data_IF_219231388471
#
_entry.id   IF_219231388471
#
_cell.length_a   1.000
_cell.length_b   1.000
_cell.length_c   1.000
_cell.angle_alpha   90.00
_cell.angle_beta   90.00
_cell.angle_gamma   90.00
#
_symmetry.space_group_name_H-M   'P 1'
#
loop_
_entity.id
_entity.type
_entity.pdbx_description
1 polymer ?
#
# COMPACT_ATOMS: atom_id res chain seq x y z
N UNK A 1 -46.25 3.56 -24.28
CA UNK A 1 -45.77 2.53 -23.23
C UNK A 1 -45.33 3.84 -21.69
N UNK A 2 -45.93 3.69 -20.61
CA UNK A 2 -45.10 4.43 -19.34
C UNK A 2 -43.98 3.82 -18.75
N UNK A 3 -43.14 4.14 -19.67
CA UNK A 3 -41.71 3.39 -18.80
C UNK A 3 -41.63 4.22 -16.62
N UNK A 4 -41.65 3.50 -16.25
CA UNK A 4 -41.91 3.14 -15.20
C UNK A 4 -40.71 3.84 -14.02
N UNK A 5 -40.42 5.01 -14.50
CA UNK A 5 -39.48 5.72 -13.51
C UNK A 5 -39.20 5.42 -12.50
N UNK A 6 -39.89 5.06 -11.53
CA UNK A 6 -39.49 5.21 -9.84
C UNK A 6 -38.70 3.36 -10.05
N UNK A 7 -39.31 2.10 -11.01
CA UNK A 7 -38.19 0.95 -10.95
C UNK A 7 -37.26 0.83 -11.33
N UNK A 8 -36.59 2.01 -12.10
CA UNK A 8 -35.26 2.11 -12.60
C UNK A 8 -34.45 2.71 -11.85
N UNK A 9 -35.10 4.21 -10.68
CA UNK A 9 -33.99 4.53 -9.66
C UNK A 9 -33.77 3.57 -8.79
N UNK A 10 -35.16 2.77 -8.33
CA UNK A 10 -34.42 1.88 -7.43
C UNK A 10 -33.35 0.96 -7.47
N UNK A 11 -33.48 0.12 -8.96
CA UNK A 11 -32.45 -0.81 -9.68
C UNK A 11 -30.95 -0.12 -9.44
N UNK A 12 -30.99 0.53 -10.12
CA UNK A 12 -30.22 1.91 -9.94
C UNK A 12 -29.08 2.35 -8.77
N UNK A 13 -30.19 2.67 -8.02
CA UNK A 13 -29.81 2.87 -6.52
C UNK A 13 -29.04 1.50 -5.43
N UNK A 14 -29.63 0.10 -6.05
CA UNK A 14 -29.35 -0.86 -5.38
C UNK A 14 -28.23 -1.19 -5.88
N UNK A 15 -28.00 -1.30 -7.36
CA UNK A 15 -26.55 -1.44 -7.84
C UNK A 15 -25.78 -0.92 -7.33
N UNK A 16 -25.84 0.85 -7.81
CA UNK A 16 -24.41 1.51 -6.71
C UNK A 16 -24.71 1.32 -5.80
N UNK A 17 -25.27 0.55 -4.44
CA UNK A 17 -25.09 0.34 -3.13
C UNK A 17 -23.98 -1.16 -3.16
N UNK A 18 -24.44 -1.59 -3.91
CA UNK A 18 -23.74 -3.26 -3.75
C UNK A 18 -22.32 -3.00 -4.82
N UNK A 19 -22.22 -2.04 -5.63
CA UNK A 19 -21.24 -1.42 -6.11
C UNK A 19 -20.08 -1.35 -4.71
N UNK A 20 -20.45 -0.15 -4.09
CA UNK A 20 -19.89 0.53 -2.75
C UNK A 20 -20.02 -0.52 -1.64
N UNK A 21 -20.62 -1.07 -1.30
CA UNK A 21 -19.88 -2.25 -0.45
C UNK A 21 -19.12 -3.48 -0.76
N UNK A 22 -19.29 -3.71 -2.17
CA UNK A 22 -18.10 -4.59 -2.58
C UNK A 22 -16.92 -4.11 -2.51
N UNK A 23 -16.49 -2.91 -2.99
CA UNK A 23 -15.57 -2.43 -3.26
C UNK A 23 -14.73 -1.69 -1.99
N UNK A 24 -15.52 -1.21 -1.01
CA UNK A 24 -15.27 -0.97 0.71
C UNK A 24 -15.06 -2.54 1.31
N UNK A 25 -15.64 -3.73 1.28
CA UNK A 25 -15.09 -4.73 1.34
C UNK A 25 -14.16 -5.10 1.10
N UNK A 26 -13.35 -4.89 -0.72
CA UNK A 26 -12.54 -5.29 -1.39
C UNK A 26 -11.23 -3.99 -0.76
N UNK A 27 -11.27 -3.20 -0.43
CA UNK A 27 -10.47 -1.94 -0.25
C UNK A 27 -10.59 -1.31 0.62
N UNK A 28 -10.24 -1.61 2.19
CA UNK A 28 -10.68 -0.99 3.52
C UNK A 28 -9.62 0.22 3.59
N UNK A 29 -10.31 1.34 3.49
CA UNK A 29 -9.94 2.80 3.29
C UNK A 29 -10.04 3.15 4.85
N UNK A 30 -9.16 4.00 5.31
CA UNK A 30 -9.01 4.45 6.90
C UNK A 30 -9.21 3.56 7.82
N UNK A 31 -8.57 2.49 7.53
CA UNK A 31 -8.17 1.49 8.54
C UNK A 31 -7.52 2.03 9.73
N UNK A 32 -7.92 1.85 10.95
CA UNK A 32 -7.05 2.48 11.97
C UNK A 32 -6.04 1.48 12.86
N UNK A 33 -6.29 0.05 12.95
CA UNK A 33 -5.76 -0.92 12.94
C UNK A 33 -5.79 -2.01 12.42
N UNK A 34 -4.82 -3.04 12.29
CA UNK A 34 -4.95 -4.34 11.86
C UNK A 34 -3.72 -5.76 12.19
N UNK A 35 -4.16 -6.26 13.34
CA UNK A 35 -3.02 -7.34 13.23
C UNK A 35 -1.66 -6.82 14.14
N UNK A 36 -2.47 -5.90 14.87
CA UNK A 36 -1.20 -5.26 15.97
C UNK A 36 -0.72 -3.83 15.16
N UNK A 37 -0.86 -4.28 14.09
CA UNK A 37 -0.37 -2.87 13.13
C UNK A 37 -1.30 -1.38 13.53
N UNK A 38 -0.86 -0.49 14.20
CA UNK A 38 -1.92 0.63 14.35
C UNK A 38 -1.07 1.87 13.45
N UNK A 39 -2.40 2.88 13.23
CA UNK A 39 -1.93 4.40 12.42
C UNK A 39 -1.23 5.10 13.87
N UNK A 40 0.13 6.04 13.33
CA UNK A 40 0.90 6.40 14.09
C UNK A 40 1.85 5.71 14.99
N UNK A 41 2.09 4.25 14.65
CA UNK A 41 2.97 3.98 15.24
C UNK A 41 4.28 3.69 14.25
N UNK A 42 5.72 3.49 14.63
CA UNK A 42 6.74 3.68 13.69
C UNK A 42 6.67 2.50 12.33
N UNK A 43 6.92 2.46 11.48
CA UNK A 43 7.27 1.98 10.48
C UNK A 43 8.45 0.70 11.11
N UNK A 44 8.92 -0.52 10.16
CA UNK A 44 10.46 -1.28 10.78
C UNK A 44 11.38 -0.82 9.92
N UNK A 45 10.93 -0.31 9.18
CA UNK A 45 12.32 0.28 8.13
C UNK A 45 11.76 1.72 7.57
N UNK A 46 12.83 2.50 8.10
CA UNK A 46 12.82 4.12 7.57
C UNK A 46 14.04 4.56 7.83
N UNK A 47 14.42 5.59 7.27
CA UNK A 47 16.02 6.30 7.33
C UNK A 47 16.92 5.84 8.02
N UNK A 48 17.70 5.12 7.86
CA UNK A 48 19.15 4.52 8.47
C UNK A 48 18.95 3.33 9.16
N UNK A 49 17.66 2.52 9.29
CA UNK A 49 17.38 1.24 9.49
C UNK A 49 17.88 0.35 8.48
N UNK A 50 18.56 -1.07 9.18
CA UNK A 50 19.05 -2.04 8.58
C UNK A 50 17.78 -2.89 7.82
N UNK A 51 18.28 -3.10 6.09
CA UNK A 51 17.00 -3.68 5.48
C UNK A 51 17.13 -5.33 5.53
N UNK A 52 18.52 -6.01 6.34
CA UNK A 52 19.23 -7.36 6.16
C UNK A 52 19.58 -7.57 5.38
N UNK A 53 19.88 -6.53 4.17
CA UNK A 53 20.48 -6.89 3.03
C UNK A 53 22.13 -6.82 2.88
N UNK A 54 22.86 -7.59 1.86
CA UNK A 54 24.03 -6.85 1.81
C UNK A 54 24.78 -5.34 1.04
N UNK A 55 25.17 -4.68 1.40
CA UNK A 55 26.11 -3.19 1.18
C UNK A 55 25.80 -3.47 -0.51
N UNK A 56 25.63 -2.11 -1.09
CA UNK A 56 24.96 -1.28 -0.41
C UNK A 56 23.86 -0.65 0.17
N UNK A 57 22.87 -1.99 -0.72
CA UNK A 57 21.44 -1.60 0.14
C UNK A 57 21.19 -2.33 1.38
N UNK A 58 21.91 -2.23 2.80
CA UNK A 58 21.99 -2.86 3.77
C UNK A 58 21.26 -1.57 4.94
N UNK A 59 21.22 -0.74 4.17
CA UNK A 59 20.14 0.19 5.24
C UNK A 59 19.45 0.94 4.41
N UNK A 60 18.29 1.50 4.72
CA UNK A 60 16.98 2.26 3.89
C UNK A 60 17.49 3.34 3.96
N UNK A 61 17.13 4.33 2.76
CA UNK A 61 17.58 5.33 2.81
C UNK A 61 16.44 6.68 3.19
N UNK A 62 17.28 7.48 2.97
CA UNK A 62 15.68 8.96 2.90
C UNK A 62 14.87 8.74 2.03
N UNK A 63 14.00 8.93 2.42
CA UNK A 63 12.79 9.26 1.31
C UNK A 63 11.44 9.97 1.95
N UNK A 64 10.36 10.71 1.24
CA UNK A 64 9.48 11.39 1.08
C UNK A 64 8.56 9.90 1.94
N UNK A 65 8.57 9.22 1.82
CA UNK A 65 7.64 8.23 2.61
C UNK A 65 8.33 6.70 2.51
N UNK A 66 7.66 5.55 3.23
CA UNK A 66 8.21 4.35 3.11
C UNK A 66 7.05 3.60 3.24
N UNK A 67 6.69 2.69 2.45
CA UNK A 67 5.99 1.39 1.92
C UNK A 67 6.37 0.49 2.48
N UNK A 68 5.69 -0.63 2.74
CA UNK A 68 6.30 -1.85 3.40
C UNK A 68 5.13 -3.19 2.96
N UNK A 69 5.13 -3.53 2.34
CA UNK A 69 3.93 -4.82 1.88
C UNK A 69 4.50 -6.32 2.11
N UNK A 70 3.54 -6.62 2.75
CA UNK A 70 3.86 -8.21 4.10
C UNK A 70 2.82 -9.24 2.94
N UNK A 71 3.65 -10.23 2.66
CA UNK A 71 2.46 -11.24 1.95
C UNK A 71 2.57 -11.51 0.56
N UNK A 72 2.94 -10.76 -0.24
CA UNK A 72 2.75 -10.63 -1.61
C UNK A 72 4.24 -11.24 -2.39
N UNK A 73 5.27 -10.65 -2.45
CA UNK A 73 5.98 -10.73 -2.75
C UNK A 73 7.32 -11.57 -2.32
N UNK A 74 8.10 -12.57 -3.22
CA UNK A 74 8.70 -13.53 -2.15
C UNK A 74 9.87 -12.71 -1.44
N UNK A 75 10.36 -11.79 -1.74
CA UNK A 75 11.02 -10.87 -1.26
C UNK A 75 12.05 -9.83 -2.24
N UNK A 76 11.45 -8.64 -2.17
CA UNK A 76 12.09 -7.55 -2.93
C UNK A 76 12.16 -6.11 -2.61
N UNK A 77 12.86 -5.35 -2.64
CA UNK A 77 13.17 -3.65 -2.72
C UNK A 77 13.25 -3.15 -3.42
N UNK A 78 12.30 -1.75 -3.52
CA UNK A 78 12.68 -0.90 -4.86
C UNK A 78 11.80 -1.06 -5.70
N UNK A 79 12.53 -0.73 -6.89
CA UNK A 79 12.27 -0.95 -8.38
C UNK A 79 12.17 -2.52 -8.41
N UNK A 80 12.73 -3.45 -7.79
CA UNK A 80 12.59 -4.74 -8.04
C UNK A 80 11.55 -5.43 -7.83
N UNK A 81 10.60 -4.52 -6.95
CA UNK A 81 8.97 -5.11 -6.58
C UNK A 81 8.10 -4.92 -7.82
N UNK A 82 9.05 -5.07 -9.16
CA UNK A 82 8.04 -4.40 -10.24
C UNK A 82 7.62 -2.86 -10.30
N UNK A 83 5.99 -3.54 -11.27
CA UNK A 83 5.93 -2.19 -12.07
C UNK A 83 5.15 -1.15 -10.46
N UNK A 84 5.33 -1.64 -9.16
CA UNK A 84 4.44 -1.28 -7.88
C UNK A 84 5.89 -0.37 -7.16
N UNK A 85 6.90 -1.18 -7.34
CA UNK A 85 8.03 -0.45 -6.90
C UNK A 85 8.81 0.66 -7.76
N UNK A 86 8.74 0.27 -9.07
CA UNK A 86 9.03 1.13 -9.80
C UNK A 86 8.16 2.53 -9.32
N UNK A 87 6.98 2.48 -9.52
CA UNK A 87 6.34 4.16 -9.30
C UNK A 87 6.78 4.65 -7.63
N UNK A 88 6.88 3.58 -6.81
CA UNK A 88 7.23 4.05 -5.48
C UNK A 88 8.82 5.03 -5.74
N UNK A 89 9.58 4.50 -6.20
CA UNK A 89 10.92 5.12 -6.62
C UNK A 89 11.18 6.37 -7.24
N UNK A 90 10.29 6.52 -7.80
CA UNK A 90 9.75 7.45 -9.19
C UNK A 90 9.40 8.66 -8.09
N UNK A 91 8.48 8.16 -7.66
CA UNK A 91 7.84 9.11 -6.61
C UNK A 91 8.79 9.65 -5.42
N UNK A 92 9.53 9.23 -4.85
CA UNK A 92 10.75 9.64 -3.93
C UNK A 92 10.67 9.19 -3.06
N UNK A 93 9.60 7.91 -2.90
CA UNK A 93 9.36 6.86 -1.50
C UNK A 93 10.90 5.78 -1.72
N UNK A 94 10.50 4.56 -0.77
CA UNK A 94 10.72 3.52 -0.90
C UNK A 94 10.53 2.16 -0.29
N UNK A 95 10.41 0.86 -0.82
CA UNK A 95 9.69 -0.20 -0.65
C UNK A 95 10.25 -1.27 -0.24
N UNK A 96 10.08 -2.01 0.94
CA UNK A 96 10.19 -3.65 1.14
C UNK A 96 9.07 -4.19 1.09
N UNK A 97 8.82 -5.51 0.42
CA UNK A 97 8.00 -6.36 0.12
C UNK A 97 8.63 -7.44 0.89
N UNK A 98 8.16 -8.67 1.52
CA UNK A 98 8.59 -9.03 1.92
C UNK A 98 7.06 -10.30 2.08
N UNK A 99 7.08 -12.08 1.86
CA UNK A 99 6.57 -13.05 2.02
C UNK A 99 6.91 -13.60 3.00
N UNK A 100 8.39 -14.01 3.82
CA UNK A 100 8.98 -14.34 4.82
C UNK A 100 9.10 -13.80 6.08
N UNK A 101 8.36 -14.70 6.91
CA UNK A 101 7.90 -13.70 8.61
C UNK A 101 9.16 -13.51 9.23
N UNK A 102 10.50 -14.03 8.88
CA UNK A 102 11.86 -14.06 10.08
C UNK A 102 12.08 -12.45 9.70
N UNK A 103 11.75 -11.60 9.10
CA UNK A 103 11.57 -10.46 9.52
C UNK A 103 10.80 -9.52 9.58
N UNK A 104 10.13 -10.26 10.10
CA UNK A 104 8.93 -9.65 11.32
C UNK A 104 9.19 -9.49 12.80
N UNK A 105 9.47 -8.55 12.83
CA UNK A 105 9.70 -7.89 14.39
C UNK A 105 8.60 -8.40 15.06
N UNK A 106 8.52 -9.09 16.14
CA UNK A 106 8.10 -9.69 17.26
C UNK A 106 6.63 -8.77 17.95
N UNK A 107 6.65 -7.49 17.23
CA UNK A 107 5.35 -6.29 17.52
C UNK A 107 3.83 -6.37 16.98
N UNK A 108 4.41 -7.72 15.98
CA UNK A 108 2.92 -7.48 14.79
C UNK A 108 2.35 -8.61 15.16
N UNK A 109 1.06 -8.52 15.38
CA UNK A 109 0.13 -9.97 15.60
C UNK A 109 -0.50 -10.51 13.83
N UNK A 110 1.07 -10.53 12.76
CA UNK A 110 0.55 -11.10 12.03
C UNK A 110 0.89 -12.52 11.61
N UNK A 111 0.26 -13.70 11.38
CA UNK A 111 0.57 -14.78 11.10
C UNK A 111 1.99 -15.28 9.98
N UNK A 112 3.21 -15.71 10.75
CA UNK A 112 4.35 -15.76 10.01
C UNK A 112 3.60 -16.84 8.98
N UNK A 113 2.99 -17.88 9.29
CA UNK A 113 2.47 -18.71 8.30
C UNK A 113 1.79 -18.15 7.16
N UNK A 114 0.57 -17.62 7.39
CA UNK A 114 -0.19 -17.30 6.58
C UNK A 114 0.45 -16.24 5.79
N UNK A 115 1.22 -14.93 6.15
CA UNK A 115 2.04 -14.26 5.51
C UNK A 115 3.02 -14.84 4.62
N UNK A 116 3.92 -16.29 4.85
CA UNK A 116 4.47 -17.04 4.30
C UNK A 116 3.95 -17.70 2.62
N UNK A 117 2.75 -18.00 3.10
CA UNK A 117 1.71 -18.86 2.03
C UNK A 117 1.09 -17.61 1.62
N UNK A 118 0.69 -16.69 1.98
CA UNK A 118 0.27 -15.09 0.96
C UNK A 118 -1.55 -14.99 1.33
N UNK A 119 -1.78 -16.01 2.57
CA UNK A 119 -3.37 -16.04 3.00
C UNK A 119 -2.89 -14.76 3.59
N UNK A 120 -2.38 -14.13 4.60
CA UNK A 120 -2.00 -12.83 5.03
C UNK A 120 -1.49 -11.94 4.09
N UNK A 121 -1.75 -10.48 4.26
CA UNK A 121 -1.25 -9.54 2.69
C UNK A 121 -1.71 -7.98 3.52
N UNK A 122 -0.92 -7.22 3.85
CA UNK A 122 -0.68 -5.92 4.10
C UNK A 122 -0.35 -4.95 3.54
N UNK A 123 -0.47 -3.72 3.00
CA UNK A 123 0.50 -3.09 2.92
C UNK A 123 0.53 -1.42 4.07
N UNK A 124 1.25 -1.02 4.05
CA UNK A 124 1.41 -0.42 4.93
C UNK A 124 2.23 0.92 4.26
N UNK A 125 1.68 2.19 4.79
CA UNK A 125 2.39 3.40 3.80
C UNK A 125 2.76 4.50 5.41
N UNK A 126 4.16 4.42 5.26
CA UNK A 126 4.53 5.66 6.46
C UNK A 126 4.72 6.97 6.24
N UNK A 127 4.74 8.12 6.47
CA UNK A 127 5.53 9.42 6.30
C UNK A 127 6.94 9.59 6.05
N UNK A 128 7.78 10.78 6.02
CA UNK A 128 9.18 10.62 6.16
C UNK A 128 9.64 10.85 7.34
N UNK A 129 8.98 10.30 8.94
CA UNK A 129 9.32 10.46 9.96
C UNK A 129 9.06 8.78 10.43
N UNK A 130 8.44 8.13 9.38
CA UNK A 130 8.06 6.39 9.37
C UNK A 130 7.47 6.54 10.03
N UNK A 131 6.18 7.14 10.48
CA UNK A 131 5.15 7.00 10.93
C UNK A 131 4.14 6.90 10.59
N UNK A 132 3.39 5.63 10.50
CA UNK A 132 2.03 4.77 9.62
C UNK A 132 1.19 5.31 9.08
N UNK A 133 0.63 6.03 7.98
CA UNK A 133 -0.54 7.11 7.73
C UNK A 133 -1.40 6.20 7.15
N UNK A 134 -1.05 5.01 6.97
CA UNK A 134 -2.21 4.04 6.11
C UNK A 134 -1.88 2.38 6.29
N UNK A 135 -2.83 2.08 6.08
CA UNK A 135 -3.13 0.31 6.72
C UNK A 135 -3.91 -0.21 5.06
N UNK A 136 -3.32 -0.80 4.73
CA UNK A 136 -4.01 -1.34 3.54
C UNK A 136 -3.90 -3.15 3.72
N UNK A 137 -4.79 -3.79 4.18
CA UNK A 137 -4.91 -5.04 4.25
C UNK A 137 -5.64 -5.87 3.12
N UNK A 138 -5.18 -7.12 2.67
CA UNK A 138 -5.57 -7.80 1.73
C UNK A 138 -5.34 -6.90 0.23
N UNK A 139 -4.32 -5.92 0.47
CA UNK A 139 -3.91 -5.18 -1.03
C UNK A 139 -2.29 -6.15 -1.38
N UNK A 140 -1.88 -5.80 -2.63
CA UNK A 140 -0.65 -6.65 -3.26
C UNK A 140 0.00 -4.86 -3.80
N UNK A 141 1.20 -5.42 -4.16
CA UNK A 141 2.22 -4.41 -4.46
C UNK A 141 1.60 -3.79 -5.52
N UNK A 142 1.01 -4.71 -6.62
CA UNK A 142 0.41 -3.79 -7.82
C UNK A 142 -0.81 -2.76 -7.67
N UNK A 143 -1.01 -2.55 -6.47
CA UNK A 143 -1.96 -1.98 -5.72
C UNK A 143 -1.55 -0.41 -5.35
N UNK A 144 -0.04 -0.38 -5.46
CA UNK A 144 0.02 0.56 -5.02
C UNK A 144 0.13 2.04 -5.60
N UNK A 145 -0.24 2.26 -7.11
CA UNK A 145 -0.66 3.19 -7.35
C UNK A 145 -2.08 3.65 -6.93
N UNK A 146 -3.05 2.99 -6.66
CA UNK A 146 -4.08 3.14 -6.32
C UNK A 146 -4.12 3.91 -4.89
N UNK A 147 -3.39 3.14 -4.34
CA UNK A 147 -3.29 3.20 -2.42
C UNK A 147 -2.98 4.89 -2.30
N UNK A 148 -1.54 4.92 -3.38
CA UNK A 148 -0.48 6.29 -2.92
C UNK A 148 -1.81 7.17 -3.81
N UNK A 149 -2.76 7.17 -4.39
CA UNK A 149 -3.96 8.52 -4.63
C UNK A 149 -4.43 9.25 -3.59
N UNK A 150 -4.26 8.34 -2.16
CA UNK A 150 -4.71 8.35 -1.40
C UNK A 150 -3.70 9.41 -0.37
N UNK A 151 -2.63 9.36 -0.87
CA UNK A 151 -0.99 9.77 0.06
C UNK A 151 -0.55 10.80 -0.96
N UNK A 152 -1.43 11.48 -1.78
CA UNK A 152 -0.76 12.57 -2.72
C UNK A 152 0.36 13.75 -2.17
N UNK A 153 -0.20 13.91 -0.72
CA UNK A 153 0.34 14.32 0.25
C UNK A 153 1.68 14.39 0.90
N UNK A 154 2.14 13.24 0.92
CA UNK A 154 3.29 12.43 1.21
C UNK A 154 4.36 12.54 -0.01
N UNK A 155 4.23 13.48 -1.37
CA UNK A 155 4.83 13.34 -2.70
C UNK A 155 4.95 14.43 -3.00
N UNK A 156 6.33 15.19 -2.96
CA UNK A 156 6.87 16.41 -3.96
C UNK A 156 6.29 16.74 -5.23
N UNK A 157 5.85 17.81 -4.96
CA UNK A 157 4.81 18.79 -6.26
C UNK A 157 5.98 18.42 -7.79
N UNK A 158 7.51 18.71 -7.33
CA UNK A 158 8.13 18.60 -8.83
C UNK A 158 8.22 16.96 -9.21
N UNK A 159 8.74 16.37 -7.91
CA UNK A 159 8.74 14.64 -8.32
C UNK A 159 7.34 13.88 -8.78
N UNK A 160 5.99 14.21 -8.19
CA UNK A 160 4.89 13.87 -8.91
C UNK A 160 4.71 14.82 -10.21
N UNK A 161 5.28 16.14 -11.00
CA UNK A 161 5.45 16.51 -12.29
C UNK A 161 5.91 15.44 -13.41
N UNK A 162 7.36 15.53 -12.83
CA UNK A 162 8.40 14.39 -13.72
C UNK A 162 7.67 12.71 -13.39
N UNK A 163 6.82 12.52 -12.51
CA UNK A 163 6.69 11.12 -12.02
C UNK A 163 5.11 11.10 -13.34
N UNK A 164 4.75 11.62 -13.00
CA UNK A 164 2.83 11.53 -13.59
C UNK A 164 2.54 11.21 -15.05
N UNK A 165 3.86 11.44 -15.89
CA UNK A 165 3.65 10.34 -16.97
C UNK A 165 3.93 9.16 -17.24
N UNK A 166 4.93 8.35 -16.48
CA UNK A 166 4.73 7.30 -16.37
C UNK A 166 3.66 6.63 -15.03
N UNK A 167 2.68 6.98 -14.56
CA UNK A 167 1.86 6.82 -13.77
C UNK A 167 0.93 6.28 -15.06
N UNK A 168 -0.02 5.16 -14.38
CA UNK A 168 -0.62 4.84 -15.50
C UNK A 168 -2.52 5.63 -15.64
N UNK A 169 -3.10 6.01 -16.55
CA UNK A 169 -3.54 6.82 -17.04
C UNK A 169 -5.01 6.99 -15.98
N UNK A 170 -5.37 6.02 -15.32
CA UNK A 170 -6.32 6.15 -14.10
C UNK A 170 -5.96 6.80 -13.27
N UNK A 171 -4.60 7.45 -12.80
CA UNK A 171 -4.11 7.54 -11.97
C UNK A 171 -4.00 9.33 -11.57
N UNK A 172 -3.82 9.22 -13.10
CA UNK A 172 -3.70 10.39 -12.99
C UNK A 172 -5.23 11.38 -12.72
#
# INVERSE_FOLDING_TARGET
MKFNHKKIIIILAVVITTVVIVVAWRYPFGVRSYKGIILGMNTFEKAGESTGWAPPDDHVPISSFYVRAFGDESFCIGAMCGIGGYFIDCLGGWISAYRQAQMLDGNIDLSIADVASGKERVITIADANGKIVGIYPGSRVRNLPFILRNHRDLIDVERWQICSDILPRWWK
#
